data_IF_005638931301
#
_entry.id   IF_005638931301
#
_cell.length_a   1.000
_cell.length_b   1.000
_cell.length_c   1.000
_cell.angle_alpha   90.00
_cell.angle_beta   90.00
_cell.angle_gamma   90.00
#
_symmetry.space_group_name_H-M   'P 1'
#
loop_
_entity.id
_entity.type
_entity.pdbx_description
1 polymer ?
#
# COMPACT_ATOMS: atom_id res chain seq x y z
N UNK A 1 -56.92 -9.32 -38.62
CA UNK A 1 -56.48 -8.25 -37.30
C UNK A 1 -55.45 -8.32 -36.44
N UNK A 2 -54.27 -7.27 -36.81
CA UNK A 2 -53.03 -8.16 -35.84
C UNK A 2 -52.58 -7.60 -35.11
N UNK A 3 -52.90 -7.68 -33.97
CA UNK A 3 -52.29 -7.56 -32.26
C UNK A 3 -51.28 -7.71 -31.58
N UNK A 4 -50.25 -6.72 -31.94
CA UNK A 4 -48.71 -6.99 -31.39
C UNK A 4 -49.00 -6.88 -30.08
N UNK A 5 -48.48 -7.71 -29.20
CA UNK A 5 -48.29 -7.54 -27.79
C UNK A 5 -46.47 -7.45 -27.44
N UNK A 6 -46.55 -6.08 -26.91
CA UNK A 6 -45.14 -6.30 -26.21
C UNK A 6 -44.58 -6.23 -25.24
N UNK A 7 -43.08 -7.33 -25.41
CA UNK A 7 -41.92 -7.60 -23.53
C UNK A 7 -42.83 -7.81 -22.21
N UNK A 8 -42.04 -8.82 -21.82
CA UNK A 8 -41.55 -8.51 -20.53
C UNK A 8 -40.20 -9.36 -20.44
N UNK A 9 -39.05 -8.47 -20.26
CA UNK A 9 -38.01 -9.33 -20.34
C UNK A 9 -37.74 -10.17 -19.29
N UNK A 10 -37.01 -11.15 -19.48
CA UNK A 10 -36.59 -12.04 -18.38
C UNK A 10 -35.47 -12.44 -18.63
N UNK A 11 -34.45 -11.25 -17.76
CA UNK A 11 -32.89 -12.15 -17.69
C UNK A 11 -32.25 -10.89 -17.32
N UNK A 12 -31.59 -10.88 -16.59
CA UNK A 12 -30.09 -10.91 -16.11
C UNK A 12 -29.51 -10.10 -14.86
N UNK A 13 -29.88 -11.43 -13.45
CA UNK A 13 -29.18 -11.19 -12.60
C UNK A 13 -27.72 -11.07 -12.75
N UNK A 14 -27.51 -9.99 -12.76
CA UNK A 14 -25.73 -9.62 -12.69
C UNK A 14 -25.19 -9.91 -11.50
N UNK A 15 -24.49 -11.12 -11.50
CA UNK A 15 -23.56 -11.33 -10.02
C UNK A 15 -22.22 -10.38 -10.24
N UNK A 16 -22.65 -9.31 -9.27
CA UNK A 16 -21.73 -8.49 -9.24
C UNK A 16 -20.46 -9.44 -8.58
N UNK A 17 -19.38 -9.80 -9.28
CA UNK A 17 -17.88 -10.57 -8.79
C UNK A 17 -17.37 -9.59 -7.53
N UNK A 18 -17.65 -9.85 -6.47
CA UNK A 18 -17.23 -9.05 -5.28
C UNK A 18 -15.39 -9.44 -4.91
N UNK A 19 -14.79 -8.78 -5.82
CA UNK A 19 -13.43 -8.51 -5.70
C UNK A 19 -13.00 -8.28 -4.09
N UNK A 20 -12.97 -9.42 -3.56
CA UNK A 20 -12.71 -9.68 -1.81
C UNK A 20 -11.50 -9.83 -1.85
N UNK A 21 -10.85 -8.62 -2.11
CA UNK A 21 -8.78 -8.89 -2.04
C UNK A 21 -8.64 -8.91 -0.31
N UNK A 22 -8.17 -10.06 -0.45
CA UNK A 22 -7.73 -10.55 0.71
C UNK A 22 -6.74 -10.47 0.90
N UNK A 23 -5.54 -9.06 1.53
CA UNK A 23 -4.41 -9.06 1.40
C UNK A 23 -3.83 -9.87 2.62
N UNK A 24 -2.92 -10.76 1.84
CA UNK A 24 -1.89 -11.59 2.34
C UNK A 24 -1.18 -10.50 3.22
N UNK A 25 -0.77 -11.22 4.83
CA UNK A 25 0.00 -10.14 5.73
C UNK A 25 0.93 -9.54 4.93
N UNK A 26 1.89 -8.22 4.94
CA UNK A 26 2.95 -8.21 4.25
C UNK A 26 4.14 -8.77 5.07
N UNK A 27 5.17 -9.29 3.85
CA UNK A 27 6.48 -10.07 4.47
C UNK A 27 7.02 -9.19 5.42
N UNK A 28 7.79 -9.89 6.66
CA UNK A 28 8.68 -10.01 7.30
C UNK A 28 9.70 -9.04 6.61
N UNK A 29 10.27 -7.69 7.22
CA UNK A 29 11.42 -7.04 7.10
C UNK A 29 12.84 -7.28 7.49
N UNK A 30 13.57 -7.99 7.38
CA UNK A 30 14.53 -7.84 7.99
C UNK A 30 15.49 -7.19 8.14
N UNK A 31 16.15 -7.01 9.41
CA UNK A 31 17.27 -5.72 9.96
C UNK A 31 18.61 -6.04 9.11
N UNK A 32 19.49 -4.64 9.23
CA UNK A 32 20.72 -4.89 8.33
C UNK A 32 21.62 -6.21 9.21
N UNK A 33 21.69 -6.19 10.56
CA UNK A 33 21.91 -7.43 10.80
C UNK A 33 21.82 -8.39 10.80
N UNK A 34 20.47 -9.39 10.33
CA UNK A 34 20.43 -10.55 9.73
C UNK A 34 20.38 -10.86 8.34
N UNK A 35 21.17 -9.49 7.47
CA UNK A 35 21.81 -9.83 5.94
C UNK A 35 23.58 -9.43 6.27
N UNK A 36 24.10 -9.72 7.61
CA UNK A 36 25.29 -10.16 8.21
C UNK A 36 25.97 -8.53 7.74
N UNK A 37 25.00 -7.12 7.80
CA UNK A 37 25.82 -6.25 7.87
C UNK A 37 26.25 -5.74 9.64
N UNK A 38 27.24 -5.56 9.93
CA UNK A 38 27.16 -4.91 11.50
C UNK A 38 27.48 -3.81 11.32
N UNK A 39 27.32 -3.20 12.61
CA UNK A 39 27.37 -1.23 12.65
C UNK A 39 27.78 -1.52 13.91
N UNK A 40 29.00 -0.94 14.02
CA UNK A 40 30.03 -1.04 14.95
C UNK A 40 30.39 -2.06 15.51
N UNK A 41 31.43 -2.04 16.34
CA UNK A 41 31.80 -3.52 17.19
C UNK A 41 31.17 -3.35 18.56
N UNK A 42 30.37 -2.59 19.17
CA UNK A 42 29.94 -2.95 20.20
C UNK A 42 28.58 -4.05 20.18
N UNK A 43 28.43 -4.75 21.24
CA UNK A 43 26.94 -5.61 21.31
C UNK A 43 25.55 -5.07 21.64
N UNK A 44 24.79 -5.49 20.81
CA UNK A 44 23.65 -4.66 20.93
C UNK A 44 22.87 -5.64 22.26
N UNK A 45 21.55 -4.29 22.65
CA UNK A 45 20.90 -4.78 23.85
C UNK A 45 19.77 -5.73 23.18
N UNK A 46 19.02 -6.17 23.79
CA UNK A 46 18.10 -7.21 23.47
C UNK A 46 17.26 -7.16 22.17
N UNK A 47 16.50 -5.62 22.40
CA UNK A 47 15.57 -5.66 20.91
C UNK A 47 16.62 -5.02 20.07
N UNK A 48 17.63 -4.45 20.21
CA UNK A 48 18.49 -3.81 19.35
C UNK A 48 17.74 -2.50 19.33
N UNK A 49 17.06 -1.62 19.87
CA UNK A 49 16.00 -0.57 19.96
C UNK A 49 16.31 0.05 20.86
N UNK A 50 16.28 1.23 20.77
CA UNK A 50 16.25 2.26 21.81
C UNK A 50 15.15 2.43 23.10
N UNK A 51 14.16 1.14 23.10
CA UNK A 51 13.34 0.98 23.99
C UNK A 51 14.64 -0.21 24.96
N UNK A 52 15.47 -0.58 24.64
CA UNK A 52 15.93 -1.37 25.17
C UNK A 52 16.96 -0.61 26.60
N UNK A 53 16.46 0.74 26.71
CA UNK A 53 16.93 1.52 27.71
C UNK A 53 15.69 1.84 28.80
N UNK A 54 15.84 1.38 30.02
CA UNK A 54 14.99 1.30 31.10
C UNK A 54 13.66 2.85 30.68
N UNK A 55 12.84 2.72 30.72
CA UNK A 55 11.67 3.83 31.02
C UNK A 55 11.55 4.52 29.63
N UNK A 56 12.48 4.18 28.40
CA UNK A 56 11.96 4.30 27.20
C UNK A 56 10.82 3.99 26.80
N UNK A 57 10.30 4.79 26.00
CA UNK A 57 8.90 4.40 24.73
C UNK A 57 8.69 5.29 23.70
N UNK A 58 9.06 4.63 23.04
CA UNK A 58 8.86 4.86 21.58
C UNK A 58 7.42 4.86 20.74
N UNK A 59 6.96 5.71 20.48
CA UNK A 59 5.47 6.00 19.46
C UNK A 59 5.40 6.04 18.03
N UNK A 60 4.96 5.61 16.75
CA UNK A 60 4.99 6.15 15.38
C UNK A 60 3.37 6.58 14.87
N UNK A 61 3.58 7.92 14.18
CA UNK A 61 2.35 7.91 13.64
C UNK A 61 2.66 8.25 11.91
N UNK A 62 2.37 7.25 11.26
CA UNK A 62 2.30 7.35 10.24
C UNK A 62 0.64 7.62 9.29
N UNK A 63 0.91 8.75 8.13
CA UNK A 63 -0.44 9.57 7.20
C UNK A 63 0.38 9.43 6.06
N UNK A 64 -1.03 8.22 5.23
CA UNK A 64 -0.80 7.59 3.81
C UNK A 64 -1.59 8.71 3.04
N UNK A 65 -1.30 9.52 1.95
CA UNK A 65 -2.20 9.95 1.16
C UNK A 65 -2.20 10.06 0.03
N UNK A 66 -3.19 9.94 -0.78
CA UNK A 66 -3.51 9.52 -2.39
C UNK A 66 -3.82 7.83 -2.58
N UNK A 67 -4.03 7.81 -4.32
CA UNK A 67 -4.85 6.50 -4.29
C UNK A 67 -3.67 5.54 -4.57
N UNK A 68 -3.43 4.43 -3.62
CA UNK A 68 -2.34 3.17 -4.66
C UNK A 68 -3.25 2.46 -5.87
N UNK A 69 -2.72 2.82 -6.66
CA UNK A 69 -2.92 2.14 -8.07
C UNK A 69 -1.73 1.33 -7.95
N UNK A 70 -2.07 -0.42 -8.43
CA UNK A 70 -0.76 -1.18 -8.74
C UNK A 70 -0.51 -1.31 -10.20
N UNK A 71 -1.24 -0.25 -10.75
CA UNK A 71 -0.97 0.17 -12.15
C UNK A 71 0.20 1.01 -12.55
N UNK A 72 0.12 2.11 -11.66
CA UNK A 72 1.29 3.23 -12.12
C UNK A 72 2.50 3.07 -10.88
N UNK A 73 2.66 1.50 -10.51
CA UNK A 73 4.09 1.21 -10.30
C UNK A 73 5.05 0.83 -11.62
N UNK A 74 4.43 0.82 -12.46
CA UNK A 74 5.07 -0.04 -13.96
C UNK A 74 5.07 1.74 -14.66
N UNK A 75 5.69 2.99 -14.33
CA UNK A 75 6.13 4.06 -15.00
C UNK A 75 7.22 3.61 -16.30
N UNK A 76 6.73 2.80 -17.28
CA UNK A 76 7.25 2.60 -18.31
C UNK A 76 7.63 3.99 -19.58
N UNK A 77 8.67 4.54 -19.47
CA UNK A 77 8.94 5.51 -19.92
C UNK A 77 8.29 5.97 -21.70
N UNK A 78 7.36 6.47 -22.10
CA UNK A 78 6.35 6.40 -23.32
C UNK A 78 7.92 7.17 -24.33
N UNK A 79 7.76 7.13 -25.54
CA UNK A 79 8.85 7.27 -26.37
C UNK A 79 8.61 8.60 -27.14
N UNK A 80 7.11 9.24 -26.95
CA UNK A 80 6.68 10.59 -27.56
C UNK A 80 6.26 11.36 -26.82
N UNK A 81 6.52 12.55 -26.73
CA UNK A 81 6.31 14.07 -25.49
C UNK A 81 5.18 13.97 -26.06
N UNK A 82 3.84 14.46 -25.39
CA UNK A 82 2.77 14.91 -25.92
C UNK A 82 1.40 14.41 -25.00
N UNK A 83 1.08 14.89 -23.83
CA UNK A 83 0.03 14.23 -23.05
C UNK A 83 -0.41 15.15 -21.83
N UNK A 84 -1.51 15.55 -21.71
CA UNK A 84 -2.17 16.79 -20.54
C UNK A 84 -2.21 15.96 -19.45
N UNK A 85 -1.78 16.70 -18.20
CA UNK A 85 -2.17 16.22 -16.82
C UNK A 85 -3.20 15.72 -15.89
N UNK A 86 -2.88 14.43 -16.13
CA UNK A 86 -4.59 13.48 -15.40
C UNK A 86 -3.23 13.15 -14.53
N UNK A 87 -2.32 13.46 -13.62
CA UNK A 87 -1.63 13.32 -12.64
C UNK A 87 -1.82 12.36 -11.47
N UNK A 88 -2.98 11.58 -11.30
CA UNK A 88 -2.60 10.78 -9.86
C UNK A 88 -1.95 11.26 -8.90
N UNK A 89 -2.61 11.78 -7.85
CA UNK A 89 -1.73 12.69 -6.84
C UNK A 89 -1.27 11.43 -6.28
N UNK A 90 0.42 11.69 -6.11
CA UNK A 90 1.22 10.61 -5.45
C UNK A 90 0.86 10.15 -3.99
N UNK A 91 1.51 9.14 -3.80
CA UNK A 91 0.93 8.42 -2.86
C UNK A 91 2.19 9.25 -1.76
N UNK A 92 1.77 10.10 -0.92
CA UNK A 92 2.48 10.69 0.17
C UNK A 92 2.29 10.13 1.37
N UNK A 93 3.73 10.07 1.98
CA UNK A 93 3.84 8.81 3.38
C UNK A 93 4.25 10.33 4.21
N UNK A 94 4.07 10.69 4.93
CA UNK A 94 4.57 11.55 6.17
C UNK A 94 4.40 10.54 7.45
N UNK A 95 5.58 10.71 8.46
CA UNK A 95 5.21 9.77 9.51
C UNK A 95 6.26 10.83 10.72
N UNK A 96 5.79 10.56 11.71
CA UNK A 96 6.37 11.26 12.72
C UNK A 96 6.78 10.42 13.71
N UNK A 97 7.63 10.27 14.64
CA UNK A 97 8.34 9.03 15.44
C UNK A 97 8.77 10.27 17.17
N UNK A 98 7.27 9.66 18.18
CA UNK A 98 8.10 10.22 19.18
C UNK A 98 8.84 9.61 20.26
N UNK A 99 10.06 9.72 21.03
CA UNK A 99 10.24 9.19 22.26
C UNK A 99 10.46 9.84 23.24
N UNK A 100 9.95 8.90 24.39
CA UNK A 100 9.78 9.86 25.95
C UNK A 100 10.57 9.09 26.60
#
# INVERSE_FOLDING_TARGET
MTVTGTSRSTRSSSSRSSHNTTSSPPRARGRARDFGIPVGFLPTGTHNAITDVAGVRVGHKTVWKGDYSPTHSQIAPSPSGGGRGGGSEPVIRSGVTAIW
#
